data_IF_326598021124
#
_entry.id   IF_326598021124
#
_cell.length_a   1.000
_cell.length_b   1.000
_cell.length_c   1.000
_cell.angle_alpha   90.00
_cell.angle_beta   90.00
_cell.angle_gamma   90.00
#
_symmetry.space_group_name_H-M   'P 1'
#
loop_
_entity.id
_entity.type
_entity.pdbx_description
1 polymer ?
#
# COMPACT_ATOMS: atom_id res chain seq x y z
N UNK A 1 8.94 3.56 -9.07
CA UNK A 1 8.27 2.11 -9.33
C UNK A 1 7.47 2.30 -10.82
N UNK A 2 8.44 2.72 -11.70
CA UNK A 2 7.69 3.34 -12.91
C UNK A 2 7.24 2.16 -13.84
N UNK A 3 8.62 1.08 -13.73
CA UNK A 3 8.46 -0.39 -14.22
C UNK A 3 7.73 -0.88 -13.82
N UNK A 4 7.78 -1.06 -12.89
CA UNK A 4 6.67 -1.86 -12.06
C UNK A 4 4.79 -1.32 -12.03
N UNK A 5 4.79 -0.52 -12.02
CA UNK A 5 3.34 0.45 -12.51
C UNK A 5 2.85 0.00 -13.79
N UNK A 6 4.31 0.03 -15.07
CA UNK A 6 3.55 -0.26 -16.77
C UNK A 6 3.23 -1.85 -16.26
N UNK A 7 3.95 -2.72 -15.53
CA UNK A 7 3.92 -3.87 -16.08
C UNK A 7 2.70 -4.40 -15.55
N UNK A 8 1.97 -3.88 -13.89
CA UNK A 8 0.84 -3.87 -13.44
C UNK A 8 -0.33 -3.19 -14.36
N UNK A 9 -0.38 -2.30 -15.10
CA UNK A 9 -1.12 -1.66 -16.10
C UNK A 9 -1.49 -2.57 -16.79
N UNK A 10 -0.67 -3.11 -17.83
CA UNK A 10 -0.80 -4.27 -18.60
C UNK A 10 -1.90 -5.48 -18.31
N UNK A 11 -1.28 -6.44 -17.14
CA UNK A 11 -1.92 -6.65 -16.27
C UNK A 11 -3.59 -6.98 -16.20
N UNK A 12 -3.81 -5.27 -15.57
CA UNK A 12 -4.77 -5.14 -15.17
C UNK A 12 -5.76 -4.75 -16.38
N UNK A 13 -5.27 -3.89 -17.53
CA UNK A 13 -6.07 -4.25 -18.99
C UNK A 13 -6.51 -5.32 -19.93
N UNK A 14 -5.35 -6.49 -19.51
CA UNK A 14 -6.14 -7.83 -19.60
C UNK A 14 -7.43 -8.49 -18.80
N UNK A 15 -7.38 -8.31 -17.65
CA UNK A 15 -8.13 -8.33 -16.55
C UNK A 15 -9.70 -7.20 -16.72
N UNK A 16 -9.59 -6.28 -17.32
CA UNK A 16 -10.54 -5.44 -17.76
C UNK A 16 -11.25 -6.16 -18.91
N UNK A 17 -10.73 -6.84 -19.89
CA UNK A 17 -10.70 -6.99 -20.88
C UNK A 17 -11.76 -8.38 -20.68
N UNK A 18 -11.42 -9.12 -19.49
CA UNK A 18 -12.07 -10.50 -19.24
C UNK A 18 -12.87 -10.01 -18.05
N UNK A 19 -14.33 -9.17 -18.20
CA UNK A 19 -15.45 -9.41 -17.89
C UNK A 19 -15.52 -10.39 -16.16
N UNK A 20 -15.21 -11.22 -16.06
CA UNK A 20 -15.50 -11.95 -14.77
C UNK A 20 -13.93 -12.34 -14.25
N UNK A 21 -13.32 -12.17 -14.48
CA UNK A 21 -12.01 -12.45 -13.88
C UNK A 21 -11.50 -10.65 -13.28
N UNK A 22 -11.56 -11.36 -11.83
CA UNK A 22 -11.05 -10.41 -10.30
C UNK A 22 -9.64 -11.30 -9.97
N UNK A 23 -9.00 -9.75 -9.53
CA UNK A 23 -7.62 -10.69 -8.91
C UNK A 23 -7.59 -9.37 -7.63
N UNK A 24 -6.94 -9.79 -6.51
CA UNK A 24 -6.28 -9.34 -5.09
C UNK A 24 -5.16 -9.59 -5.25
N UNK A 25 -4.40 -8.26 -5.52
CA UNK A 25 -3.15 -8.10 -5.79
C UNK A 25 -2.56 -8.07 -4.49
N UNK A 26 -1.45 -7.80 -3.93
CA UNK A 26 -0.58 -7.99 -2.69
C UNK A 26 0.60 -7.25 -3.00
N UNK A 27 0.43 -6.02 -2.18
CA UNK A 27 1.52 -4.65 -1.51
C UNK A 27 2.00 -4.91 -0.08
N UNK A 28 3.08 -4.66 -0.38
CA UNK A 28 3.98 -4.76 1.33
C UNK A 28 3.81 -3.49 1.98
N UNK A 29 3.14 -3.46 3.08
CA UNK A 29 4.06 -2.33 3.59
C UNK A 29 5.25 -3.37 4.97
N UNK A 30 6.07 -2.08 5.42
CA UNK A 30 7.43 -3.18 6.24
C UNK A 30 6.78 -2.87 7.42
N UNK A 31 6.74 -1.40 7.93
CA UNK A 31 7.00 -0.99 9.12
C UNK A 31 8.05 -0.15 9.38
N UNK A 32 8.72 -0.20 8.49
CA UNK A 32 10.25 0.33 9.29
C UNK A 32 10.52 2.45 8.95
N UNK A 33 9.17 2.67 8.53
CA UNK A 33 8.65 4.26 8.56
C UNK A 33 7.71 4.98 8.16
N UNK A 34 7.33 5.72 9.07
CA UNK A 34 5.79 6.78 8.81
C UNK A 34 5.70 6.51 7.88
N UNK A 35 6.88 7.26 6.90
CA UNK A 35 6.01 7.50 4.77
C UNK A 35 5.26 6.31 3.89
N UNK A 36 5.79 5.27 4.69
CA UNK A 36 6.09 3.87 3.37
C UNK A 36 4.61 4.08 2.97
N UNK A 37 3.29 4.67 3.79
CA UNK A 37 2.15 4.93 3.14
C UNK A 37 2.09 5.46 1.96
N UNK A 38 2.65 7.23 2.96
CA UNK A 38 2.51 8.20 1.71
C UNK A 38 3.48 8.17 0.14
N UNK A 39 4.41 7.03 0.32
CA UNK A 39 5.25 6.83 -0.99
C UNK A 39 4.27 5.60 -1.51
N UNK A 40 3.57 4.80 -1.12
CA UNK A 40 3.06 3.95 -2.01
C UNK A 40 2.12 4.48 -1.92
N UNK A 41 1.25 5.23 -1.63
CA UNK A 41 0.07 5.89 -2.02
C UNK A 41 0.28 6.84 -3.30
N UNK A 42 1.26 7.61 -3.08
CA UNK A 42 1.70 8.64 -4.24
C UNK A 42 2.24 8.10 -5.74
N UNK A 43 2.97 6.30 -5.36
CA UNK A 43 3.19 5.77 -6.58
C UNK A 43 1.60 5.35 -7.20
N UNK A 44 0.67 4.89 -6.45
CA UNK A 44 -0.59 4.36 -7.09
C UNK A 44 -1.04 5.51 -7.71
N UNK A 45 -0.88 6.47 -7.06
CA UNK A 45 -1.94 7.72 -7.73
C UNK A 45 -1.21 8.47 -8.97
N UNK A 46 0.04 8.45 -9.02
CA UNK A 46 0.50 9.39 -10.03
C UNK A 46 0.42 8.39 -11.33
N UNK A 47 0.93 6.69 -10.87
CA UNK A 47 0.86 6.32 -11.99
C UNK A 47 0.18 5.54 -12.30
N UNK A 48 -1.63 6.08 -11.75
CA UNK A 48 -2.72 5.56 -11.98
C UNK A 48 -3.06 3.60 -11.82
N UNK A 49 -2.68 3.21 -11.08
CA UNK A 49 -2.48 1.94 -11.14
C UNK A 49 -3.75 1.36 -10.35
N UNK A 50 -5.26 1.52 -10.33
CA UNK A 50 -6.45 1.45 -10.20
C UNK A 50 -7.15 0.74 -11.13
N UNK A 51 -7.86 -0.56 -11.19
CA UNK A 51 -8.96 -1.15 -12.34
C UNK A 51 -10.12 -1.63 -11.62
N UNK A 52 -11.50 -1.57 -12.03
CA UNK A 52 -12.97 -2.10 -11.58
C UNK A 52 -12.32 -3.65 -10.70
N UNK A 53 -11.87 -4.30 -11.68
CA UNK A 53 -11.53 -5.72 -11.55
C UNK A 53 -10.65 -6.07 -10.54
N UNK A 54 -9.49 -5.36 -10.07
CA UNK A 54 -8.49 -5.06 -9.69
C UNK A 54 -8.53 -4.63 -7.94
N UNK A 55 -7.98 -5.84 -6.44
CA UNK A 55 -8.25 -4.85 -5.67
C UNK A 55 -6.99 -5.00 -4.81
N UNK A 56 -6.44 -4.13 -4.03
CA UNK A 56 -5.26 -4.28 -3.39
C UNK A 56 -5.63 -4.93 -2.04
N UNK A 57 -4.60 -6.09 -1.42
CA UNK A 57 -4.98 -6.36 0.05
C UNK A 57 -3.07 -6.26 0.41
N UNK A 58 -2.93 -5.60 1.32
CA UNK A 58 -1.80 -4.84 2.27
C UNK A 58 -0.81 -5.59 3.41
N UNK A 59 -0.16 -6.54 2.91
CA UNK A 59 0.14 -7.74 3.27
C UNK A 59 1.97 -6.80 4.40
N UNK A 60 1.87 -7.21 5.94
CA UNK A 60 2.83 -6.57 6.88
C UNK A 60 3.59 -7.81 6.88
N UNK A 61 4.93 -8.23 6.35
CA UNK A 61 6.33 -8.94 6.88
C UNK A 61 6.16 -9.03 8.28
N UNK A 62 5.91 -10.19 9.19
CA UNK A 62 6.55 -10.37 10.58
C UNK A 62 8.29 -10.32 10.77
N UNK A 63 8.86 -9.07 10.21
CA UNK A 63 10.47 -9.28 9.87
C UNK A 63 11.09 -8.00 10.80
N UNK A 64 10.40 -8.39 11.94
CA UNK A 64 10.53 -7.28 13.51
C UNK A 64 11.72 -7.47 13.98
N UNK A 65 12.66 -9.20 13.98
CA UNK A 65 13.73 -9.34 14.76
C UNK A 65 14.68 -8.95 13.69
N UNK A 66 14.38 -9.00 12.47
CA UNK A 66 15.35 -8.15 11.37
C UNK A 66 16.00 -6.89 11.38
N UNK A 67 14.52 -6.09 11.84
CA UNK A 67 14.65 -4.78 11.90
C UNK A 67 15.34 -4.38 12.89
N UNK A 68 15.09 -5.05 13.93
CA UNK A 68 15.53 -4.81 15.36
C UNK A 68 17.15 -5.40 15.22
N UNK A 69 17.74 -6.29 14.97
CA UNK A 69 18.78 -6.47 15.02
C UNK A 69 19.92 -5.54 14.40
N UNK A 70 18.92 -4.82 12.87
CA UNK A 70 19.68 -4.13 12.32
C UNK A 70 19.82 -2.73 13.01
N UNK A 71 18.66 -2.30 14.05
CA UNK A 71 18.71 -1.19 14.66
C UNK A 71 17.99 -0.25 13.91
N UNK A 72 17.12 -0.59 12.75
CA UNK A 72 16.29 0.32 11.98
C UNK A 72 14.96 0.49 12.60
N UNK A 73 14.51 0.15 13.83
CA UNK A 73 13.57 0.21 14.55
C UNK A 73 14.16 0.06 16.20
N UNK A 74 13.52 0.66 17.01
CA UNK A 74 13.69 0.40 18.88
C UNK A 74 13.18 -0.40 19.17
N UNK A 75 11.72 -0.21 18.80
CA UNK A 75 10.92 -1.37 19.46
C UNK A 75 9.56 -1.93 18.48
N UNK A 76 8.46 -2.53 19.09
CA UNK A 76 7.62 -3.22 18.55
C UNK A 76 6.38 -1.47 17.94
N UNK A 77 6.39 -1.45 19.37
CA UNK A 77 5.50 0.10 19.22
C UNK A 77 5.89 0.90 18.14
N UNK A 78 6.88 0.85 17.78
CA UNK A 78 7.45 2.18 16.93
C UNK A 78 7.16 0.98 15.31
N UNK A 79 7.18 0.08 15.03
CA UNK A 79 7.03 -0.09 14.24
C UNK A 79 5.29 -0.47 14.05
N UNK A 80 4.48 -0.59 14.97
CA UNK A 80 2.90 -0.11 14.86
C UNK A 80 2.27 0.82 14.31
N UNK A 81 3.04 1.90 15.13
CA UNK A 81 2.79 3.51 15.28
C UNK A 81 3.36 3.84 13.58
N UNK A 82 4.44 3.28 12.63
CA UNK A 82 5.19 3.12 11.45
C UNK A 82 3.89 2.58 10.37
N UNK A 83 3.05 1.43 10.80
CA UNK A 83 1.90 0.44 10.14
C UNK A 83 0.76 1.70 10.09
N UNK A 84 0.11 1.48 11.54
CA UNK A 84 -1.35 1.85 11.53
C UNK A 84 -1.91 4.04 11.90
N UNK A 85 -0.31 4.43 12.40
CA UNK A 85 -1.18 6.03 12.79
C UNK A 85 -1.24 6.45 11.29
N UNK A 86 -0.69 6.31 10.32
CA UNK A 86 -0.77 7.03 8.76
C UNK A 86 -2.26 6.44 8.29
N UNK A 87 -2.69 5.27 8.64
CA UNK A 87 -3.83 5.38 8.52
C UNK A 87 -4.93 6.03 9.24
N UNK A 88 -4.70 5.70 10.40
CA UNK A 88 -5.78 6.46 11.20
C UNK A 88 -5.78 8.53 11.48
N UNK A 89 -4.60 8.90 10.36
CA UNK A 89 -4.74 10.05 10.33
C UNK A 89 -5.22 10.45 9.08
N UNK A 90 -4.87 9.47 8.03
CA UNK A 90 -5.91 9.55 6.73
C UNK A 90 -7.28 9.56 6.88
N UNK A 91 -7.79 8.74 7.76
CA UNK A 91 -9.27 8.43 8.15
C UNK A 91 -9.84 9.59 8.75
N UNK A 92 -9.11 10.01 9.64
CA UNK A 92 -9.62 11.45 10.22
C UNK A 92 -9.75 12.53 9.59
N UNK A 93 -8.46 12.99 8.88
CA UNK A 93 -8.31 14.23 8.01
C UNK A 93 -7.80 13.72 6.94
N UNK A 94 -9.00 13.57 5.81
CA UNK A 94 -8.12 13.03 4.20
C UNK A 94 -7.39 13.89 3.61
N UNK A 95 -7.89 14.75 4.15
CA UNK A 95 -6.78 16.30 3.56
C UNK A 95 -5.77 16.57 4.18
N UNK A 96 -5.17 15.60 5.10
CA UNK A 96 -3.32 15.62 5.46
C UNK A 96 -2.87 14.59 4.66
N UNK A 97 -3.87 13.38 4.22
CA UNK A 97 -2.82 12.34 3.21
C UNK A 97 -3.98 12.09 1.70
N UNK A 98 -4.21 13.14 0.87
CA UNK A 98 -5.27 13.39 0.00
C UNK A 98 -4.72 11.74 -0.58
N UNK A 99 -2.87 11.60 -1.27
CA UNK A 99 -3.25 10.25 -2.19
C UNK A 99 -3.29 9.07 -1.01
N UNK A 100 -3.20 9.20 0.09
CA UNK A 100 -3.51 7.80 1.11
C UNK A 100 -4.72 7.47 1.18
N UNK A 101 -5.74 8.78 0.92
CA UNK A 101 -7.23 8.28 0.96
C UNK A 101 -7.67 7.81 0.00
N UNK A 102 -7.39 8.40 -1.14
CA UNK A 102 -7.65 7.69 -2.58
C UNK A 102 -6.84 6.69 -2.90
N UNK A 103 -5.36 6.03 -2.53
CA UNK A 103 -5.48 4.93 -2.06
C UNK A 103 -6.19 3.67 -1.45
N UNK A 104 -6.87 4.12 -0.24
CA UNK A 104 -7.53 3.30 0.79
C UNK A 104 -8.96 2.65 -0.31
N UNK A 105 -9.57 3.74 -0.89
CA UNK A 105 -10.76 3.76 -1.70
C UNK A 105 -10.52 1.97 -2.18
N UNK A 106 -9.45 1.94 -2.64
CA UNK A 106 -9.35 0.32 -3.61
C UNK A 106 -8.29 -0.22 -2.65
N UNK A 107 -7.89 -0.23 -1.43
CA UNK A 107 -7.58 -1.68 -0.54
C UNK A 107 -8.78 -2.22 0.06
N UNK A 108 -9.08 -3.60 0.13
CA UNK A 108 -10.06 -4.08 0.73
C UNK A 108 -9.67 -4.92 1.86
N UNK A 109 -7.91 -5.18 2.49
CA UNK A 109 -7.92 -5.76 3.60
C UNK A 109 -6.11 -6.01 3.62
N UNK A 110 -5.80 -6.32 4.73
CA UNK A 110 -4.75 -6.19 5.40
C UNK A 110 -4.40 -7.99 5.80
#
# INVERSE_FOLDING_TARGET
GKYFAHIIKEVMSDLEESKYQNAELRLSIYGRARDEWDKLAKWAVTHRVHSNNVRWLVQVPRLFDVYKTKKQLANFQEMLENIFLPLFEATINPASHPELHLFLEHVDGF
#
